data_IF_715044309279
#
_entry.id   IF_715044309279
#
_cell.length_a   1.000
_cell.length_b   1.000
_cell.length_c   1.000
_cell.angle_alpha   90.00
_cell.angle_beta   90.00
_cell.angle_gamma   90.00
#
_symmetry.space_group_name_H-M   'P 1'
#
loop_
_entity.id
_entity.type
_entity.pdbx_description
1 polymer ?
#
# COMPACT_ATOMS: atom_id res chain seq x y z
N UNK A 1 22.16 -5.62 9.51
CA UNK A 1 22.07 -6.13 7.76
C UNK A 1 21.16 -4.77 7.19
N UNK A 2 22.29 -4.74 6.15
CA UNK A 2 22.33 -3.60 5.60
C UNK A 2 21.71 -3.56 4.51
N UNK A 3 20.64 -2.77 4.69
CA UNK A 3 19.90 -2.20 3.70
C UNK A 3 21.16 -1.15 2.58
N UNK A 4 21.59 -2.04 1.80
CA UNK A 4 22.55 -2.15 0.28
C UNK A 4 21.74 -1.65 -0.60
N UNK A 5 21.15 -0.13 -0.44
CA UNK A 5 21.63 0.70 -1.55
C UNK A 5 20.24 0.26 -3.21
N UNK A 6 19.96 -1.18 -2.69
CA UNK A 6 19.26 -1.53 -3.73
C UNK A 6 18.00 -1.14 -4.66
N UNK A 7 18.48 -0.57 -5.69
CA UNK A 7 16.43 0.27 -6.17
C UNK A 7 15.63 -1.00 -6.05
N UNK A 8 14.45 -0.58 -5.92
CA UNK A 8 13.35 -1.81 -5.60
C UNK A 8 12.90 -2.01 -7.32
N UNK A 9 12.68 -3.17 -7.56
CA UNK A 9 12.08 -3.18 -8.77
C UNK A 9 10.37 -3.34 -8.86
N UNK A 10 10.17 -3.06 -9.85
CA UNK A 10 8.68 -3.20 -9.86
C UNK A 10 7.56 -4.00 -8.94
N UNK A 11 8.10 -5.15 -8.91
CA UNK A 11 7.80 -6.06 -8.29
C UNK A 11 7.95 -5.78 -6.45
N UNK A 12 8.91 -4.84 -6.24
CA UNK A 12 8.81 -4.51 -4.57
C UNK A 12 7.90 -3.61 -4.67
N UNK A 13 7.41 -2.54 -4.90
CA UNK A 13 6.88 -2.05 -5.40
C UNK A 13 5.58 -1.93 -4.60
N UNK A 14 5.16 -2.95 -5.66
CA UNK A 14 3.46 -3.73 -6.26
C UNK A 14 3.45 -4.66 -4.57
N UNK A 15 4.13 -5.11 -4.04
CA UNK A 15 4.63 -6.11 -2.83
C UNK A 15 3.91 -5.21 -1.75
N UNK A 16 4.71 -4.00 -1.55
CA UNK A 16 4.26 -3.04 -0.65
C UNK A 16 3.05 -2.06 -0.64
N UNK A 17 2.84 -1.93 -1.48
CA UNK A 17 1.30 -1.22 -2.49
C UNK A 17 0.53 -2.47 -1.42
N UNK A 18 0.21 -3.33 -1.61
CA UNK A 18 -0.40 -4.58 -1.71
C UNK A 18 -0.69 -4.67 -0.05
N UNK A 19 0.52 -4.34 0.80
CA UNK A 19 1.04 -4.67 2.03
C UNK A 19 0.16 -3.10 2.89
N UNK A 20 0.52 -2.32 1.75
CA UNK A 20 -0.83 -1.06 2.61
C UNK A 20 -2.07 -1.27 2.61
N UNK A 21 -2.25 -1.60 1.22
CA UNK A 21 -3.96 -2.08 1.12
C UNK A 21 -4.67 -3.20 2.21
N UNK A 22 -3.27 -4.27 2.27
CA UNK A 22 -4.36 -5.27 3.19
C UNK A 22 -4.69 -4.53 4.98
N UNK A 23 -3.49 -3.40 4.98
CA UNK A 23 -3.31 -3.23 6.51
C UNK A 23 -4.11 -2.18 6.70
N UNK A 24 -4.66 -1.76 5.89
CA UNK A 24 -5.65 -0.37 5.59
C UNK A 24 -6.82 -0.90 5.42
N UNK A 25 -7.41 -2.27 5.06
CA UNK A 25 -8.67 -3.46 4.99
C UNK A 25 -8.74 -3.71 6.07
N UNK A 26 -7.63 -4.05 7.12
CA UNK A 26 -7.88 -4.62 8.53
C UNK A 26 -8.13 -3.33 9.27
N UNK A 27 -7.60 -2.25 9.40
CA UNK A 27 -7.83 -1.04 10.24
C UNK A 27 -9.26 -0.45 9.87
N UNK A 28 -9.58 -0.47 9.01
CA UNK A 28 -11.14 -0.20 8.52
C UNK A 28 -12.22 -0.97 9.08
N UNK A 29 -11.62 -2.59 8.96
CA UNK A 29 -12.69 -3.62 9.51
C UNK A 29 -13.08 -3.36 11.01
N UNK A 30 -11.57 -3.82 11.81
CA UNK A 30 -11.48 -3.46 12.84
C UNK A 30 -12.54 -2.25 13.72
N UNK A 31 -12.74 -0.62 12.94
CA UNK A 31 -13.23 0.18 13.59
C UNK A 31 -14.95 -0.39 12.85
N UNK A 32 -14.86 -0.91 12.05
CA UNK A 32 -16.14 -1.13 11.49
C UNK A 32 -16.98 -2.08 12.34
N UNK A 33 -16.26 -2.90 13.29
CA UNK A 33 -16.82 -4.05 13.60
C UNK A 33 -17.40 -5.43 12.97
N UNK A 34 -16.82 -5.15 11.27
CA UNK A 34 -17.09 -6.50 10.87
C UNK A 34 -16.31 -6.25 9.56
N UNK A 35 -15.92 -7.34 8.61
CA UNK A 35 -14.96 -7.31 7.67
C UNK A 35 -15.72 -6.17 6.60
N UNK A 36 -14.82 -5.48 5.97
CA UNK A 36 -15.23 -4.15 4.79
C UNK A 36 -15.04 -4.66 3.69
N UNK A 37 -14.01 -6.05 3.52
CA UNK A 37 -14.15 -6.28 2.03
C UNK A 37 -12.99 -5.96 0.82
N UNK A 38 -13.60 -5.60 0.31
CA UNK A 38 -13.47 -4.80 -1.05
C UNK A 38 -13.57 -3.29 -0.92
N UNK A 39 -14.80 -2.90 -0.24
CA UNK A 39 -15.07 -1.64 0.07
C UNK A 39 -13.74 -0.87 0.64
N UNK A 40 -13.33 -1.37 1.77
CA UNK A 40 -12.14 -0.80 2.04
C UNK A 40 -10.97 -0.58 1.15
N UNK A 41 -10.78 -1.87 0.02
CA UNK A 41 -9.72 -1.40 -0.57
C UNK A 41 -9.86 -0.54 -1.61
N UNK A 42 -11.23 -0.72 -1.99
CA UNK A 42 -11.46 0.60 -2.76
C UNK A 42 -11.29 2.32 -2.50
N UNK A 43 -11.73 2.55 -0.70
CA UNK A 43 -11.43 3.36 -0.10
C UNK A 43 -9.73 3.69 -0.44
N UNK A 44 -9.20 2.34 0.02
CA UNK A 44 -7.73 3.11 0.22
C UNK A 44 -6.94 3.85 -1.36
N UNK A 45 -7.42 2.71 -2.68
CA UNK A 45 -7.09 3.05 -3.53
C UNK A 45 -7.74 4.40 -4.31
N UNK A 46 -8.59 4.79 -3.93
CA UNK A 46 -9.43 6.12 -3.90
C UNK A 46 -8.46 7.40 -3.27
N UNK A 47 -8.41 7.50 -2.29
CA UNK A 47 -7.26 7.94 -0.85
C UNK A 47 -5.82 8.26 -1.47
N UNK A 48 -5.30 6.71 -1.46
CA UNK A 48 -4.11 6.73 -0.97
C UNK A 48 -2.94 6.25 -2.81
N UNK A 49 -3.59 5.61 -3.58
CA UNK A 49 -3.40 4.93 -4.32
C UNK A 49 -1.86 6.19 -5.15
N UNK A 50 -2.97 7.20 -5.52
CA UNK A 50 -1.80 7.98 -6.62
C UNK A 50 -0.34 8.45 -5.58
N UNK A 51 -0.54 9.34 -4.50
CA UNK A 51 -0.03 9.69 -3.15
C UNK A 51 1.19 8.66 -3.42
N UNK A 52 0.75 7.43 -3.22
CA UNK A 52 1.75 6.47 -2.37
C UNK A 52 2.85 5.84 -4.18
N UNK A 53 1.97 5.82 -5.27
CA UNK A 53 2.74 5.63 -6.78
C UNK A 53 3.76 6.75 -7.12
N UNK A 54 3.31 7.97 -6.22
CA UNK A 54 4.43 9.17 -7.22
C UNK A 54 5.77 9.38 -5.83
N UNK A 55 5.45 8.56 -4.78
CA UNK A 55 6.60 8.76 -3.73
C UNK A 55 7.49 7.49 -4.27
N UNK A 56 7.09 6.27 -4.45
CA UNK A 56 8.24 5.13 -4.73
C UNK A 56 8.69 5.54 -6.43
N UNK A 57 8.02 6.43 -7.41
CA UNK A 57 8.22 6.56 -8.39
C UNK A 57 9.83 7.82 -8.29
N UNK A 58 9.20 8.63 -7.50
CA UNK A 58 10.69 9.65 -7.07
C UNK A 58 11.69 8.80 -6.68
N UNK A 59 11.50 7.97 -5.20
CA UNK A 59 12.28 6.84 -4.46
C UNK A 59 13.30 6.35 -5.26
N UNK A 60 12.72 5.86 -6.47
CA UNK A 60 13.69 4.97 -7.34
C UNK A 60 13.74 5.84 -8.25
N UNK A 61 13.78 6.44 -8.51
CA UNK A 61 14.44 7.11 -9.99
C UNK A 61 16.00 7.93 -9.68
#
# INVERSE_FOLDING_TARGET
MGDDGKKMNQSDILRKELEEILKHKWIESEKAGYDLGDKAVWDWVQKYAHEFREYWQKKNS
#
